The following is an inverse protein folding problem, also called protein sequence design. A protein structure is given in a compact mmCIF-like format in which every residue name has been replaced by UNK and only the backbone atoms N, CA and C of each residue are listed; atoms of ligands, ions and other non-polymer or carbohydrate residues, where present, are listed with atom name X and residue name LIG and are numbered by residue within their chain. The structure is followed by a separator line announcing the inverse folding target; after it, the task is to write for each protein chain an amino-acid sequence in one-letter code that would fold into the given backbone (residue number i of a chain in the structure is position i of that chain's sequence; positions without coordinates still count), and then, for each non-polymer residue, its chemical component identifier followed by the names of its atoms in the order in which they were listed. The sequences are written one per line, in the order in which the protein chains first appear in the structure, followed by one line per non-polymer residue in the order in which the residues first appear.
data_IF_884062846317
#
_entry.id   IF_884062846317
#
_cell.length_a   1.000
_cell.length_b   1.000
_cell.length_c   1.000
_cell.angle_alpha   90.00
_cell.angle_beta   90.00
_cell.angle_gamma   90.00
#
_symmetry.space_group_name_H-M   'P 1'
#
loop_
_entity.id
_entity.type
_entity.pdbx_description
1 polymer ?
#
# COMPACT_ATOMS: atom_id res chain seq x y z
N UNK A 1 -0.58 19.05 -5.47
CA UNK A 1 -0.43 17.87 -6.16
C UNK A 1 0.25 16.63 -5.14
N UNK A 2 -0.93 15.76 -5.05
CA UNK A 2 -0.53 14.70 -4.33
C UNK A 2 0.96 13.62 -4.85
N UNK A 3 1.96 13.17 -4.55
CA UNK A 3 2.69 12.40 -4.91
C UNK A 3 1.76 10.85 -4.84
N UNK A 4 1.31 10.21 -6.11
CA UNK A 4 0.96 8.92 -6.60
C UNK A 4 2.11 8.33 -6.94
N UNK A 5 1.68 6.95 -7.40
CA UNK A 5 2.82 6.25 -7.71
C UNK A 5 4.29 5.50 -6.65
N UNK A 6 3.90 5.82 -5.54
CA UNK A 6 4.97 6.34 -4.52
C UNK A 6 5.16 4.41 -3.88
N UNK A 7 5.77 4.26 -2.99
CA UNK A 7 5.72 3.33 -2.19
C UNK A 7 4.90 3.75 -0.51
N UNK A 8 4.42 2.98 0.06
CA UNK A 8 3.82 3.24 1.22
C UNK A 8 4.50 3.33 2.49
N UNK A 9 4.78 3.65 3.53
CA UNK A 9 5.78 3.83 5.20
C UNK A 9 4.46 3.04 5.76
N UNK A 10 5.16 2.10 6.62
CA UNK A 10 4.24 1.68 7.65
C UNK A 10 5.41 1.29 9.10
N UNK A 11 4.45 1.80 9.95
CA UNK A 11 5.11 1.67 11.10
C UNK A 11 5.25 0.31 11.52
N UNK A 12 4.79 -1.19 11.27
CA UNK A 12 4.63 -2.26 11.04
C UNK A 12 6.10 -2.80 11.05
N UNK A 13 6.10 -3.18 12.19
CA UNK A 13 7.79 -3.69 12.57
C UNK A 13 8.01 -5.54 12.11
N UNK A 14 6.55 -5.92 12.29
CA UNK A 14 6.58 -7.04 12.02
C UNK A 14 7.07 -7.54 10.53
N UNK A 15 6.80 -6.34 9.53
CA UNK A 15 7.19 -6.56 8.34
C UNK A 15 8.40 -6.72 7.67
N UNK A 16 9.48 -6.15 9.17
CA UNK A 16 10.82 -6.08 8.62
C UNK A 16 11.42 -7.57 8.32
N UNK A 17 10.54 -8.40 8.93
CA UNK A 17 10.93 -9.67 8.67
C UNK A 17 10.39 -10.64 7.01
N UNK A 18 10.02 -9.77 6.73
CA UNK A 18 9.40 -10.11 5.11
C UNK A 18 10.29 -9.58 4.56
N UNK A 19 11.14 -8.12 4.82
CA UNK A 19 12.25 -7.55 3.61
C UNK A 19 12.60 -8.27 2.36
N UNK A 20 12.45 -7.82 1.40
CA UNK A 20 13.06 -8.31 -0.26
C UNK A 20 12.22 -9.65 -0.49
N UNK A 21 11.42 -10.05 0.23
CA UNK A 21 9.69 -11.01 -0.49
C UNK A 21 9.45 -9.69 -1.02
N UNK A 22 9.15 -11.23 -2.69
CA UNK A 22 7.82 -10.68 -3.33
C UNK A 22 7.14 -11.47 -3.75
N UNK A 23 5.77 -11.26 -3.93
CA UNK A 23 4.77 -11.86 -3.91
C UNK A 23 3.94 -11.19 -5.09
N UNK A 24 3.04 -12.28 -5.85
CA UNK A 24 1.99 -11.64 -6.48
C UNK A 24 0.70 -11.98 -5.13
N UNK A 25 -0.56 -10.65 -5.61
CA UNK A 25 -1.57 -10.05 -4.24
C UNK A 25 -2.51 -10.03 -4.51
N UNK A 26 -3.33 -10.03 -3.97
CA UNK A 26 -4.84 -9.07 -4.43
C UNK A 26 -5.06 -8.22 -3.23
N UNK A 27 -4.26 -7.09 -3.41
CA UNK A 27 -4.60 -5.81 -2.50
C UNK A 27 -5.94 -4.55 -2.30
N UNK A 28 -5.89 -4.15 -1.15
CA UNK A 28 -7.21 -3.34 -1.79
C UNK A 28 -6.65 -1.93 -0.55
N UNK A 29 -7.05 -0.88 -1.27
CA UNK A 29 -7.15 0.52 -0.88
C UNK A 29 -7.81 0.69 0.12
N UNK A 30 -7.80 1.29 1.50
CA UNK A 30 -9.23 2.01 2.33
C UNK A 30 -8.92 3.01 2.91
N UNK A 31 -10.10 4.13 2.76
CA UNK A 31 -9.87 5.34 3.53
C UNK A 31 -11.07 4.98 4.22
N UNK A 32 -10.93 4.86 5.64
CA UNK A 32 -12.12 5.01 6.43
C UNK A 32 -12.82 3.80 6.76
N UNK A 33 -12.13 2.68 6.33
CA UNK A 33 -12.70 1.30 6.15
C UNK A 33 -13.32 1.17 4.85
N UNK A 34 -13.43 2.24 4.13
CA UNK A 34 -14.41 1.81 2.69
C UNK A 34 -13.28 1.36 1.59
N UNK A 35 -13.57 0.33 0.94
CA UNK A 35 -12.39 -0.02 0.13
C UNK A 35 -12.91 1.00 -1.58
N UNK A 36 -11.51 1.70 -1.36
CA UNK A 36 -11.25 3.40 -2.61
C UNK A 36 -11.22 2.40 -4.29
N UNK A 37 -9.89 1.16 -3.58
CA UNK A 37 -9.06 0.37 -5.09
C UNK A 37 -9.07 -0.95 -4.98
N UNK A 38 -9.30 -1.83 -5.72
CA UNK A 38 -8.51 -2.96 -5.51
C UNK A 38 -7.65 -3.76 -6.87
N UNK A 39 -6.70 -3.94 -6.82
CA UNK A 39 -5.94 -4.45 -8.03
C UNK A 39 -5.24 -5.48 -7.34
N UNK A 40 -4.51 -6.44 -8.31
CA UNK A 40 -3.96 -7.60 -8.32
C UNK A 40 -2.54 -7.71 -8.90
N UNK A 41 -1.59 -7.47 -7.93
CA UNK A 41 0.03 -7.69 -8.72
C UNK A 41 0.87 -8.02 -7.87
N UNK A 42 2.19 -7.69 -8.42
CA UNK A 42 3.67 -8.15 -7.10
C UNK A 42 3.46 -6.88 -6.22
N UNK A 43 3.17 -7.27 -4.73
CA UNK A 43 3.97 -6.56 -3.80
C UNK A 43 5.72 -6.83 -3.45
N UNK A 44 6.34 -5.97 -3.04
CA UNK A 44 7.54 -5.61 -2.66
C UNK A 44 7.29 -5.56 -0.92
N UNK A 45 7.89 -6.07 -0.28
CA UNK A 45 8.35 -5.85 1.47
C UNK A 45 9.92 -5.25 1.32
N UNK A 46 9.26 -4.22 2.00
CA UNK A 46 10.45 -3.25 2.37
C UNK A 46 11.11 -3.02 3.62
N UNK A 47 11.92 -2.73 4.15
CA UNK A 47 12.02 -2.49 5.62
C UNK A 47 11.34 -1.44 5.99
N UNK A 48 10.94 -0.13 5.55
CA UNK A 48 10.20 0.88 6.05
C UNK A 48 8.70 0.88 5.50
N UNK A 49 8.30 -0.17 4.42
CA UNK A 49 7.01 -0.62 4.07
C UNK A 49 7.02 -1.16 3.10
N UNK A 50 5.86 -1.05 2.08
CA UNK A 50 5.41 -1.32 1.00
C UNK A 50 5.87 -1.01 -0.23
N UNK A 51 5.95 -1.70 -1.50
CA UNK A 51 6.06 -1.18 -2.89
C UNK A 51 5.61 -2.33 -3.55
N UNK A 52 6.37 -2.43 -5.19
CA UNK A 52 5.68 -3.17 -6.21
C UNK A 52 4.53 -2.28 -6.57
N UNK A 53 4.03 -3.05 -7.75
CA UNK A 53 3.20 -2.04 -8.86
C UNK A 53 2.05 -1.89 -7.88
N UNK A 54 1.51 -2.97 -7.13
CA UNK A 54 0.45 -2.95 -6.97
C UNK A 54 0.04 -2.12 -5.40
N UNK A 55 1.34 -1.50 -4.80
CA UNK A 55 1.34 -1.05 -4.01
C UNK A 55 1.43 1.14 -4.96
N UNK A 56 1.96 1.05 -6.22
CA UNK A 56 2.03 2.19 -6.59
C UNK A 56 0.51 2.55 -7.12
N UNK A 57 0.33 1.98 -7.41
CA UNK A 57 -1.39 1.79 -8.10
C UNK A 57 -1.82 2.01 -7.43
N UNK A 58 -2.19 1.35 -6.23
CA UNK A 58 -2.93 1.89 -4.95
C UNK A 58 -2.49 3.23 -4.15
N UNK A 59 -1.01 3.44 -4.35
CA UNK A 59 -0.83 4.69 -3.35
C UNK A 59 -1.70 5.84 -4.40
N UNK A 60 -1.90 5.74 -5.49
CA UNK A 60 -2.17 7.02 -6.47
C UNK A 60 -4.05 7.26 -6.01
N UNK A 61 -4.46 5.68 -5.84
CA UNK A 61 -5.71 6.84 -4.84
C UNK A 61 -6.01 7.13 -3.73
N UNK A 62 -4.64 6.23 -3.15
CA UNK A 62 -5.02 7.20 -1.99
C UNK A 62 -4.45 8.12 -1.20
N UNK A 63 -3.64 8.89 -2.26
CA UNK A 63 -3.25 9.90 -1.97
C UNK A 63 -3.68 11.16 -1.49
N UNK A 64 -4.45 11.85 -2.74
CA UNK A 64 -5.82 12.54 -2.02
C UNK A 64 -6.44 12.14 -0.99
N UNK A 65 -6.01 10.97 -0.16
CA UNK A 65 -7.00 11.01 1.38
C UNK A 65 -6.24 11.10 2.43
N UNK A 66 -4.79 11.43 2.21
CA UNK A 66 -3.85 11.01 3.87
C UNK A 66 -3.61 12.32 4.68
N UNK A 67 -4.36 12.91 3.99
CA UNK A 67 -4.48 14.08 5.29
C UNK A 67 -5.78 14.64 6.05
N UNK A 68 -7.00 13.55 5.03
CA UNK A 68 -8.35 14.11 5.68
C UNK A 68 -9.08 12.56 6.32
N UNK A 69 -8.12 11.56 6.55
CA UNK A 69 -8.74 10.03 6.41
C UNK A 69 -7.67 8.91 7.03
N UNK A 70 -8.08 8.19 7.64
CA UNK A 70 -7.57 6.93 7.68
C UNK A 70 -7.13 5.78 6.69
N UNK A 71 -6.08 6.00 5.94
CA UNK A 71 -5.78 5.61 4.90
C UNK A 71 -5.28 3.66 5.26
N UNK A 72 -5.67 2.85 4.96
CA UNK A 72 -4.97 1.23 5.22
C UNK A 72 -4.68 0.75 3.75
N UNK A 73 -3.92 -0.38 3.67
CA UNK A 73 -4.18 -1.04 2.58
C UNK A 73 -3.95 -2.90 3.09
N UNK A 74 -5.07 -3.54 2.85
CA UNK A 74 -5.58 -4.83 3.31
C UNK A 74 -4.56 -5.80 2.19
N UNK A 75 -4.09 -6.76 2.15
CA UNK A 75 -3.64 -7.83 1.46
C UNK A 75 -4.34 -9.36 1.49
N UNK A 76 -4.94 -9.75 0.78
CA UNK A 76 -5.31 -11.34 1.15
C UNK A 76 -4.31 -12.23 0.10
#
# INVERSE_FOLDING_TARGET
MFPGLGPLETERSALHKLQGVRAMVSAEALVDGKVLKVDEWEILFRYYGLSGLVILNLSEAVAPHVDAGTVSVRIN
#
